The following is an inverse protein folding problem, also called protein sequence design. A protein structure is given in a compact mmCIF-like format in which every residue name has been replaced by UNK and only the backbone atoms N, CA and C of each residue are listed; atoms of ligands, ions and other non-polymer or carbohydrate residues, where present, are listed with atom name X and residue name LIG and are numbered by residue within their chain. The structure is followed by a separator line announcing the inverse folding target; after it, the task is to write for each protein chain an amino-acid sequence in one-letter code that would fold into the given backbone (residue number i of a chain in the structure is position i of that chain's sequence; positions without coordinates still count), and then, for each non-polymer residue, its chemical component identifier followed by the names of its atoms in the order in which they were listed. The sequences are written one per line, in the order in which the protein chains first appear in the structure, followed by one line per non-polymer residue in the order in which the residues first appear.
data_IF_700602034953
#
_entry.id   IF_700602034953
#
_cell.length_a   1.000
_cell.length_b   1.000
_cell.length_c   1.000
_cell.angle_alpha   90.00
_cell.angle_beta   90.00
_cell.angle_gamma   90.00
#
_symmetry.space_group_name_H-M   'P 1'
#
loop_
_entity.id
_entity.type
_entity.pdbx_description
1 polymer ?
#
# COMPACT_ATOMS: atom_id res chain seq x y z
N UNK A 1 0.79 1.02 0.63
CA UNK A 1 1.47 0.28 0.12
C UNK A 1 1.41 -0.83 1.13
N UNK A 2 1.28 -2.53 0.38
CA UNK A 2 1.32 -3.39 1.25
C UNK A 2 2.55 -4.13 1.85
N UNK A 3 1.86 -3.92 3.41
CA UNK A 3 2.91 -4.41 4.37
C UNK A 3 2.87 -6.21 4.59
N UNK A 4 3.37 -7.10 3.70
CA UNK A 4 3.37 -8.10 3.94
C UNK A 4 4.50 -8.74 5.22
N UNK A 5 5.71 -7.91 4.72
CA UNK A 5 6.64 -8.36 5.73
C UNK A 5 7.23 -6.70 5.95
N UNK A 6 7.63 -6.02 7.58
CA UNK A 6 8.32 -4.47 7.09
C UNK A 6 9.73 -4.66 6.70
N UNK A 7 10.31 -5.28 6.51
CA UNK A 7 11.88 -5.69 5.55
C UNK A 7 10.90 -5.43 4.04
N UNK A 8 10.37 -6.12 3.62
CA UNK A 8 9.80 -5.54 2.17
C UNK A 8 8.78 -4.05 2.37
N UNK A 9 8.25 -3.73 3.24
CA UNK A 9 7.66 -2.43 2.99
C UNK A 9 8.79 -1.56 2.91
N UNK A 10 9.67 -1.09 3.89
CA UNK A 10 10.82 -0.50 3.53
C UNK A 10 12.06 -0.84 2.94
N UNK A 11 12.04 -2.03 2.31
CA UNK A 11 12.44 -1.85 0.69
C UNK A 11 11.92 -1.07 -0.66
N UNK A 12 10.33 -1.54 -0.18
CA UNK A 12 9.98 -0.61 -1.23
C UNK A 12 9.62 0.86 -1.28
N UNK A 13 9.43 1.28 0.19
CA UNK A 13 9.54 2.54 0.04
C UNK A 13 11.16 3.41 -0.04
N UNK A 14 12.32 2.51 0.05
CA UNK A 14 13.35 3.13 -0.35
C UNK A 14 13.50 3.13 -2.01
N UNK A 15 13.39 2.04 -2.43
CA UNK A 15 13.52 1.54 -3.64
C UNK A 15 13.04 3.08 -5.01
N UNK A 16 11.47 3.09 -4.29
CA UNK A 16 10.48 4.00 -4.86
C UNK A 16 10.86 5.27 -4.26
N UNK A 17 11.77 5.58 -3.22
CA UNK A 17 11.74 7.27 -3.48
C UNK A 17 10.79 7.55 -2.04
N UNK A 18 9.90 6.87 -1.74
CA UNK A 18 8.20 7.44 -1.44
C UNK A 18 8.75 7.93 0.09
N UNK A 19 7.86 9.22 0.43
CA UNK A 19 8.06 10.25 1.65
C UNK A 19 7.47 9.14 2.58
N UNK A 20 8.28 8.90 3.24
CA UNK A 20 7.54 8.01 4.81
C UNK A 20 6.40 8.40 5.29
N UNK A 21 6.25 9.92 5.09
CA UNK A 21 5.06 10.75 5.84
C UNK A 21 3.79 10.36 5.33
N UNK A 22 4.43 9.69 3.89
CA UNK A 22 2.58 9.76 2.85
C UNK A 22 2.35 8.63 2.55
N UNK A 23 3.53 7.65 3.22
CA UNK A 23 3.12 5.72 3.25
C UNK A 23 2.05 5.72 4.36
N UNK A 24 0.69 4.49 4.39
CA UNK A 24 0.11 4.12 5.13
C UNK A 24 -0.36 5.00 6.35
N UNK A 25 -0.39 6.19 6.35
CA UNK A 25 -0.73 6.88 7.21
C UNK A 25 -1.36 6.56 8.28
N UNK A 26 -2.76 5.96 8.10
CA UNK A 26 -3.91 5.21 9.06
C UNK A 26 -3.48 3.75 9.88
N UNK A 27 -2.06 3.13 9.39
CA UNK A 27 -1.73 1.83 9.86
C UNK A 27 -1.64 1.17 8.33
N UNK A 28 -0.87 0.02 8.54
CA UNK A 28 -1.32 -0.64 7.15
C UNK A 28 -0.83 -2.49 8.26
N UNK A 29 -0.81 -3.51 6.51
CA UNK A 29 -1.02 -4.84 7.45
C UNK A 29 -0.44 -5.34 8.54
N UNK A 30 0.50 -4.85 9.14
CA UNK A 30 1.53 -5.07 10.34
C UNK A 30 1.05 -4.99 11.44
N UNK A 31 -0.23 -3.71 11.50
CA UNK A 31 -0.74 -3.34 12.37
C UNK A 31 -2.63 -4.32 12.61
N UNK A 32 -2.93 -4.53 10.88
CA UNK A 32 -4.23 -4.89 11.18
C UNK A 32 -4.29 -6.44 10.45
N UNK A 33 -3.07 -6.99 9.94
CA UNK A 33 -3.32 -8.37 9.29
C UNK A 33 -3.15 -8.30 7.93
N UNK A 34 -3.25 -9.56 7.68
CA UNK A 34 -2.98 -9.58 5.85
C UNK A 34 -4.04 -10.78 5.37
N UNK A 35 -5.56 -10.71 5.29
CA UNK A 35 -6.17 -11.22 4.70
C UNK A 35 -5.92 -11.16 3.17
N UNK A 36 -5.32 -12.48 2.64
CA UNK A 36 -4.52 -12.46 1.41
C UNK A 36 -5.94 -12.25 0.06
N UNK A 37 -6.78 -12.40 0.42
CA UNK A 37 -7.80 -12.47 -0.43
C UNK A 37 -8.14 -11.04 -0.76
N UNK A 38 -8.19 -10.22 0.50
CA UNK A 38 -9.37 -9.34 0.33
C UNK A 38 -7.76 -7.87 0.46
N UNK A 39 -6.78 -8.05 0.81
CA UNK A 39 -5.81 -7.17 0.92
C UNK A 39 -5.61 -6.17 -0.21
N UNK A 40 -5.74 -6.36 -1.47
CA UNK A 40 -5.40 -5.37 -2.15
C UNK A 40 -6.99 -4.68 -2.50
N UNK A 41 -7.93 -5.31 -1.95
CA UNK A 41 -9.82 -4.54 -1.96
C UNK A 41 -8.83 -3.37 -0.73
N UNK A 42 -8.72 -3.98 0.72
CA UNK A 42 -8.99 -3.35 1.52
C UNK A 42 -8.03 -1.76 1.15
N UNK A 43 -6.30 -1.95 0.59
CA UNK A 43 -5.88 -1.37 0.33
C UNK A 43 -6.26 0.41 -0.57
N UNK A 44 -6.89 -0.37 -1.66
CA UNK A 44 -7.96 0.37 -2.73
C UNK A 44 -9.20 1.30 -1.65
N UNK A 45 -9.73 0.28 -0.89
CA UNK A 45 -10.83 1.10 -0.27
C UNK A 45 -10.12 2.15 0.85
N UNK A 46 -9.03 1.73 1.28
CA UNK A 46 -8.71 2.49 2.36
C UNK A 46 -7.94 4.10 1.47
N UNK A 47 -7.38 3.99 0.48
CA UNK A 47 -7.11 5.29 -0.31
C UNK A 47 -8.06 5.56 -0.82
N UNK A 48 -9.27 5.28 -1.32
CA UNK A 48 -10.27 6.07 -1.49
C UNK A 48 -11.06 6.96 -0.50
N UNK A 49 -10.90 6.27 0.64
CA UNK A 49 -11.62 7.03 1.59
C UNK A 49 -10.61 8.07 2.11
N UNK A 50 -9.35 7.90 2.38
CA UNK A 50 -7.92 8.75 2.68
C UNK A 50 -7.50 9.60 1.63
N UNK A 51 -8.44 9.55 0.82
CA UNK A 51 -7.80 10.64 -0.98
C UNK A 51 -8.51 12.29 -0.49
N UNK A 52 -7.61 12.77 -0.30
CA UNK A 52 -7.97 14.66 -0.11
C UNK A 52 -7.83 15.56 -1.47
N UNK A 53 -6.66 15.94 -1.30
CA UNK A 53 -6.02 16.89 -2.33
C UNK A 53 -5.17 16.66 -3.56
N UNK A 54 -4.98 15.39 -4.15
CA UNK A 54 -4.65 14.53 -5.43
C UNK A 54 -4.55 13.30 -5.18
N UNK A 55 -3.76 12.99 -6.29
CA UNK A 55 -3.84 11.59 -6.80
C UNK A 55 -3.24 10.44 -5.57
N UNK A 56 -3.84 9.43 -5.21
CA UNK A 56 -3.17 7.91 -4.52
C UNK A 56 -2.49 6.97 -5.20
N UNK A 57 -1.88 6.61 -4.69
CA UNK A 57 -1.25 5.34 -5.39
C UNK A 57 -2.15 3.22 -4.51
N UNK A 58 -1.95 2.97 -4.52
CA UNK A 58 -2.18 1.77 -3.77
C UNK A 58 -0.99 0.78 -5.04
N UNK A 59 -0.65 -0.35 -3.85
CA UNK A 59 0.50 -1.13 -4.45
C UNK A 59 0.68 -2.35 -3.79
N UNK A 60 0.70 -3.58 -4.22
CA UNK A 60 1.04 -4.94 -3.42
C UNK A 60 1.44 -5.75 -4.24
N UNK A 61 2.35 -6.23 -3.69
CA UNK A 61 3.25 -7.62 -4.26
C UNK A 61 2.68 -8.85 -4.01
N UNK A 62 3.16 -9.84 -5.05
CA UNK A 62 2.82 -11.07 -4.95
C UNK A 62 3.41 -12.30 -4.88
N UNK A 63 3.33 -13.63 -4.31
CA UNK A 63 4.33 -14.49 -5.10
C UNK A 63 4.50 -14.67 -6.49
N UNK A 64 6.17 -14.76 -6.64
CA UNK A 64 6.23 -15.52 -7.89
C UNK A 64 6.58 -14.30 -8.58
N UNK A 65 7.11 -12.94 -8.19
CA UNK A 65 7.62 -11.71 -8.36
C UNK A 65 6.51 -10.78 -8.80
N UNK A 66 5.63 -10.94 -8.85
CA UNK A 66 4.52 -10.10 -9.57
C UNK A 66 4.20 -9.14 -8.90
N UNK A 67 3.62 -7.90 -8.84
CA UNK A 67 3.10 -7.47 -8.64
C UNK A 67 1.88 -6.13 -9.09
N UNK A 68 0.76 -5.67 -8.25
CA UNK A 68 -0.09 -4.59 -9.10
C UNK A 68 -0.19 -3.33 -8.44
N UNK A 69 -0.50 -2.54 -9.25
CA UNK A 69 -0.43 -0.86 -8.73
C UNK A 69 -2.12 -0.11 -9.22
N UNK A 70 -2.18 0.63 -8.52
CA UNK A 70 -3.46 1.37 -8.82
C UNK A 70 -3.72 2.71 -8.22
N UNK A 71 -3.81 3.92 -9.55
CA UNK A 71 -3.52 5.30 -8.89
C UNK A 71 -5.10 5.48 -9.21
N UNK A 72 -5.48 6.13 -8.27
CA UNK A 72 -6.49 6.76 -7.94
C UNK A 72 -6.65 8.35 -7.72
N UNK A 73 -7.27 9.32 -8.52
CA UNK A 73 -7.54 10.81 -8.92
C UNK A 73 -8.68 10.89 -8.41
N UNK A 74 -8.97 12.36 -7.36
CA UNK A 74 -10.79 12.93 -7.05
C UNK A 74 -10.98 13.36 -8.58
#
# INVERSE_FOLDING_TARGET
LMEAYAVQALACIEACHLPADRVNLGGGALARGHPIGASGAVLAARLFHDLRDGPGLAAIAAAGGIGSALVIAP
#
